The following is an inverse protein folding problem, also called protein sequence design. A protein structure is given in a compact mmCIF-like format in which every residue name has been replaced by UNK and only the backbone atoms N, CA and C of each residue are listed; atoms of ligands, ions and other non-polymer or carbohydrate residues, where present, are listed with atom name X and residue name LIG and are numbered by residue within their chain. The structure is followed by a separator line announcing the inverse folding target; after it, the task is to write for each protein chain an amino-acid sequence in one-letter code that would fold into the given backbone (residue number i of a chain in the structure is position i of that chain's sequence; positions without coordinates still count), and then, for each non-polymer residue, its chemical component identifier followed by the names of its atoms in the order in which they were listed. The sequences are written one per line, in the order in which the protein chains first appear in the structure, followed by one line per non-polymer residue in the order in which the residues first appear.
data_IF_593018335240
#
_entry.id   IF_593018335240
#
_cell.length_a   1.000
_cell.length_b   1.000
_cell.length_c   1.000
_cell.angle_alpha   90.00
_cell.angle_beta   90.00
_cell.angle_gamma   90.00
#
_symmetry.space_group_name_H-M   'P 1'
#
loop_
_entity.id
_entity.type
_entity.pdbx_description
1 polymer ?
#
# COMPACT_ATOMS: atom_id res chain seq x y z
N UNK A 1 17.44 -4.00 -7.59
CA UNK A 1 16.43 -3.82 -8.86
C UNK A 1 15.31 -3.61 -8.35
N UNK A 2 14.49 -2.77 -8.71
CA UNK A 2 13.50 -1.62 -8.01
C UNK A 2 11.63 -2.47 -8.41
N UNK A 3 12.20 -3.85 -8.89
CA UNK A 3 10.70 -4.10 -9.29
C UNK A 3 9.58 -4.39 -7.96
N UNK A 4 10.63 -5.08 -7.01
CA UNK A 4 10.23 -5.52 -5.68
C UNK A 4 9.93 -4.26 -4.95
N UNK A 5 10.09 -3.22 -5.05
CA UNK A 5 9.70 -1.96 -4.51
C UNK A 5 8.22 -1.79 -4.97
N UNK A 6 8.07 -1.89 -6.56
CA UNK A 6 6.76 -1.52 -7.01
C UNK A 6 5.55 -2.21 -6.38
N UNK A 7 5.93 -3.83 -6.22
CA UNK A 7 5.05 -4.84 -5.23
C UNK A 7 4.75 -4.63 -3.72
N UNK A 8 5.75 -3.41 -3.07
CA UNK A 8 5.57 -2.86 -2.25
C UNK A 8 4.60 -1.74 -1.86
N UNK A 9 4.87 -0.74 -3.03
CA UNK A 9 4.16 0.10 -3.12
C UNK A 9 2.67 0.22 -3.27
N UNK A 10 2.71 -1.24 -4.30
CA UNK A 10 1.38 -1.64 -4.53
C UNK A 10 0.68 -1.81 -3.04
N UNK A 11 1.07 -3.06 -2.15
CA UNK A 11 0.57 -3.27 -0.95
C UNK A 11 0.42 -2.36 -0.01
N UNK A 12 1.43 -1.35 0.24
CA UNK A 12 1.12 -0.25 0.59
C UNK A 12 -0.27 0.58 0.37
N UNK A 13 -0.79 0.87 -1.02
CA UNK A 13 -1.48 1.52 -1.18
C UNK A 13 -2.66 1.11 -1.10
N UNK A 14 -3.04 -0.42 -0.97
CA UNK A 14 -4.34 -1.26 -0.58
C UNK A 14 -4.31 -1.17 1.17
N UNK A 15 -3.49 -0.85 1.78
CA UNK A 15 -3.06 -0.99 3.29
C UNK A 15 -3.84 0.38 3.99
N UNK A 16 -3.54 1.79 3.25
CA UNK A 16 -3.65 2.22 3.77
C UNK A 16 -4.90 3.58 2.76
N UNK A 17 -5.31 2.81 2.23
CA UNK A 17 -6.94 2.84 1.41
C UNK A 17 -6.75 4.12 0.49
N UNK A 18 -5.45 4.49 -0.03
CA UNK A 18 -4.73 5.19 -1.31
C UNK A 18 -5.55 4.50 -2.66
N UNK A 19 -6.34 5.54 -3.05
CA UNK A 19 -7.08 4.80 -4.41
C UNK A 19 -7.16 5.56 -5.33
N UNK A 20 -5.97 6.83 -5.42
CA UNK A 20 -5.46 7.68 -6.37
C UNK A 20 -3.96 7.28 -6.82
N UNK A 21 -3.96 6.23 -6.76
CA UNK A 21 -2.61 5.43 -7.28
C UNK A 21 -2.16 5.80 -8.51
N UNK A 22 -2.35 6.66 -9.23
CA UNK A 22 -2.16 6.86 -11.05
C UNK A 22 -0.60 6.37 -11.25
N UNK A 23 -0.19 5.87 -12.23
CA UNK A 23 1.46 5.74 -12.64
C UNK A 23 2.33 7.04 -12.48
N UNK A 24 1.45 8.03 -13.09
CA UNK A 24 2.27 9.40 -12.78
C UNK A 24 2.58 9.69 -11.50
N UNK A 25 2.51 8.59 -10.38
CA UNK A 25 2.99 8.72 -8.99
C UNK A 25 4.25 7.97 -8.58
N UNK A 26 4.57 6.99 -9.72
CA UNK A 26 5.57 6.49 -9.70
C UNK A 26 6.92 7.45 -11.06
N UNK A 27 7.77 8.38 -9.99
CA UNK A 27 8.90 8.99 -10.57
C UNK A 27 10.15 7.57 -10.73
N UNK A 28 10.67 8.22 -12.09
CA UNK A 28 11.98 7.43 -12.37
C UNK A 28 13.49 9.13 -12.35
N UNK A 29 14.14 8.27 -11.23
CA UNK A 29 15.45 9.37 -10.91
C UNK A 29 16.79 9.17 -12.56
N UNK A 30 16.99 9.71 -12.73
CA UNK A 30 18.62 9.70 -13.81
C UNK A 30 19.62 9.33 -12.49
N UNK A 31 20.02 8.40 -12.86
CA UNK A 31 21.59 8.27 -11.56
C UNK A 31 22.75 8.43 -12.45
N UNK A 32 23.27 7.42 -12.91
CA UNK A 32 24.33 7.94 -14.30
C UNK A 32 24.22 6.46 -15.19
N UNK A 33 25.25 6.57 -15.89
CA UNK A 33 25.07 5.71 -17.38
C UNK A 33 24.08 5.20 -18.13
N UNK A 34 23.07 5.34 -18.25
CA UNK A 34 21.74 5.09 -18.66
C UNK A 34 21.34 4.28 -17.57
N UNK A 35 21.35 4.37 -16.26
CA UNK A 35 20.66 3.82 -15.30
C UNK A 35 19.89 4.89 -14.49
N UNK A 36 18.90 4.33 -14.37
CA UNK A 36 17.08 4.95 -13.36
C UNK A 36 17.37 4.45 -12.27
N UNK A 37 16.68 5.15 -11.74
CA UNK A 37 16.01 3.97 -10.35
C UNK A 37 14.32 5.24 -9.88
N UNK A 38 13.42 3.98 -9.27
CA UNK A 38 12.54 4.22 -8.71
C UNK A 38 12.96 5.83 -7.66
N UNK A 39 12.02 6.74 -8.14
CA UNK A 39 12.13 7.86 -7.01
C UNK A 39 11.37 7.36 -5.53
N UNK A 40 11.81 8.51 -4.48
CA UNK A 40 10.37 8.02 -3.51
C UNK A 40 9.69 8.27 -4.29
N UNK A 41 8.59 7.44 -3.16
CA UNK A 41 6.71 7.43 -2.99
C UNK A 41 6.76 9.05 -2.92
N UNK A 42 6.00 9.46 -3.52
CA UNK A 42 5.26 10.96 -3.40
C UNK A 42 3.93 10.79 -3.34
N UNK A 43 2.99 11.92 -3.29
CA UNK A 43 1.10 11.90 -3.81
C UNK A 43 0.52 10.92 -2.68
N UNK A 44 0.69 10.53 -1.60
CA UNK A 44 -0.15 9.35 -0.74
C UNK A 44 -0.55 9.94 -0.12
N UNK A 45 -2.17 9.93 -0.55
CA UNK A 45 -3.33 10.28 -0.08
C UNK A 45 -4.29 9.39 0.59
N UNK A 46 -4.19 8.73 2.12
CA UNK A 46 -5.25 7.76 2.77
C UNK A 46 -6.05 8.59 2.85
N UNK A 47 -7.42 7.70 2.07
CA UNK A 47 -8.87 7.86 1.74
C UNK A 47 -9.87 6.86 2.77
N UNK A 48 -10.19 7.84 3.67
CA UNK A 48 -11.55 7.28 4.44
C UNK A 48 -12.57 7.05 3.97
N UNK A 49 -12.92 7.67 2.95
CA UNK A 49 -14.26 7.43 2.36
C UNK A 49 -14.00 5.83 1.42
N UNK A 50 -15.03 5.38 1.25
CA UNK A 50 -15.13 3.87 0.11
C UNK A 50 -15.16 4.55 -0.88
N UNK A 51 -14.19 4.51 -1.74
CA UNK A 51 -13.85 4.72 -3.40
C UNK A 51 -14.15 3.40 -3.50
N UNK A 52 -14.59 2.44 -4.31
CA UNK A 52 -14.86 1.58 -4.72
C UNK A 52 -13.34 0.40 -5.15
N UNK A 53 -12.64 1.34 -6.35
CA UNK A 53 -11.49 0.66 -7.33
C UNK A 53 -10.31 1.56 -7.03
N UNK A 54 -9.04 1.07 -6.92
CA UNK A 54 -7.70 1.37 -7.50
C UNK A 54 -7.67 2.01 -8.93
N UNK A 55 -7.06 2.96 -9.08
CA UNK A 55 -6.62 3.94 -10.76
C UNK A 55 -6.23 3.03 -11.47
N UNK A 56 -4.90 1.78 -10.47
CA UNK A 56 -4.23 0.83 -11.23
C UNK A 56 -4.32 -0.80 -11.04
N UNK A 57 -4.55 -1.25 -11.46
CA UNK A 57 -5.25 -2.60 -11.55
C UNK A 57 -3.98 -3.62 -11.14
N UNK A 58 -4.24 -4.34 -10.08
CA UNK A 58 -3.10 -5.20 -9.20
C UNK A 58 -2.61 -6.04 -10.48
N UNK A 59 -2.98 -6.82 -11.46
CA UNK A 59 -2.98 -7.81 -12.54
C UNK A 59 -4.02 -7.72 -13.32
N UNK A 60 -3.72 -8.22 -14.50
CA UNK A 60 -4.98 -8.90 -15.45
C UNK A 60 -5.64 -9.35 -15.00
N UNK A 61 -5.86 -10.27 -13.94
CA UNK A 61 -6.88 -11.00 -13.76
C UNK A 61 -7.63 -10.64 -12.12
N UNK A 62 -7.28 -10.49 -11.19
CA UNK A 62 -7.86 -9.28 -10.54
C UNK A 62 -7.76 -7.91 -10.27
N UNK A 63 -8.22 -7.17 -11.70
CA UNK A 63 -8.58 -5.84 -12.27
C UNK A 63 -7.87 -4.56 -10.75
N UNK A 64 -9.46 -3.89 -10.64
CA UNK A 64 -9.05 -2.41 -9.43
C UNK A 64 -9.51 -2.96 -8.72
N UNK A 65 -10.41 -4.34 -8.10
CA UNK A 65 -10.40 -3.86 -6.44
C UNK A 65 -9.28 -4.40 -5.33
N UNK A 66 -9.45 -3.63 -4.67
CA UNK A 66 -7.95 -3.79 -3.75
C UNK A 66 -8.38 -4.94 -3.03
N UNK A 67 -7.33 -6.04 -2.63
CA UNK A 67 -7.51 -7.33 -2.13
C UNK A 67 -6.02 -7.13 -1.49
N UNK A 68 -5.51 -7.70 -0.43
CA UNK A 68 -4.31 -8.17 -0.22
C UNK A 68 -3.91 -9.59 -0.50
N UNK A 69 -4.37 -10.89 -0.59
CA UNK A 69 -4.48 -11.35 -1.84
C UNK A 69 -4.09 -11.51 -3.12
N UNK A 70 -5.11 -10.81 -3.99
CA UNK A 70 -4.65 -10.57 -5.19
C UNK A 70 -3.44 -9.55 -5.21
N UNK A 71 -2.96 -8.91 -4.37
CA UNK A 71 -1.51 -8.45 -3.78
C UNK A 71 -0.57 -9.36 -4.17
N UNK A 72 -0.75 -10.60 -3.15
CA UNK A 72 0.09 -11.58 -2.81
C UNK A 72 -0.27 -12.58 -3.84
N UNK A 73 -0.75 -12.61 -4.58
CA UNK A 73 -1.28 -13.26 -5.87
C UNK A 73 -0.44 -12.96 -6.95
N UNK A 74 -0.32 -12.15 -7.39
CA UNK A 74 0.20 -10.99 -8.34
C UNK A 74 2.00 -11.25 -7.71
N UNK A 75 2.52 -11.21 -6.41
CA UNK A 75 4.09 -11.20 -6.42
C UNK A 75 4.88 -11.70 -7.00
N UNK A 76 4.47 -13.00 -7.82
CA UNK A 76 5.80 -13.86 -7.86
C UNK A 76 5.82 -12.74 -9.68
N UNK A 77 5.01 -12.12 -10.31
CA UNK A 77 5.19 -10.84 -10.94
C UNK A 77 6.50 -9.84 -10.98
N UNK A 78 6.55 -9.24 -10.15
CA UNK A 78 7.97 -8.48 -9.24
C UNK A 78 9.22 -9.47 -8.69
N UNK A 79 8.78 -10.74 -8.88
CA UNK A 79 10.08 -11.79 -8.65
C UNK A 79 10.13 -12.28 -6.91
N UNK A 80 8.93 -12.27 -6.28
CA UNK A 80 8.96 -12.49 -4.81
C UNK A 80 7.82 -13.40 -4.91
N UNK A 81 8.24 -14.38 -4.41
CA UNK A 81 7.58 -15.99 -3.60
C UNK A 81 6.65 -15.40 -2.74
N UNK A 82 5.03 -16.48 -3.07
CA UNK A 82 4.28 -15.84 -2.36
C UNK A 82 4.37 -15.84 -1.14
N UNK A 83 5.45 -17.26 -0.54
CA UNK A 83 5.32 -17.38 1.45
C UNK A 83 6.34 -16.10 1.95
N UNK A 84 7.52 -15.45 1.00
CA UNK A 84 8.05 -14.47 0.94
C UNK A 84 7.05 -13.09 1.21
N UNK A 85 5.85 -12.82 0.08
CA UNK A 85 4.99 -11.97 0.18
C UNK A 85 4.55 -12.03 1.71
N UNK A 86 3.42 -13.31 1.69
CA UNK A 86 2.98 -13.07 3.40
C UNK A 86 3.55 -12.64 4.22
N UNK A 87 4.76 -12.88 4.29
CA UNK A 87 6.04 -12.34 5.79
C UNK A 87 6.26 -10.71 5.03
N UNK A 88 6.12 -10.39 4.43
CA UNK A 88 6.48 -8.73 3.87
C UNK A 88 5.22 -7.96 3.96
N UNK A 89 3.94 -8.49 3.69
CA UNK A 89 2.32 -8.05 3.56
C UNK A 89 1.94 -7.84 5.53
N UNK A 90 2.43 -8.46 5.77
CA UNK A 90 2.19 -8.79 7.64
C UNK A 90 3.01 -7.83 8.43
N UNK A 91 4.74 -7.88 7.98
CA UNK A 91 5.14 -6.99 8.63
C UNK A 91 5.03 -5.21 8.29
N UNK A 92 4.86 -5.18 6.93
CA UNK A 92 4.18 -4.01 6.67
C UNK A 92 2.92 -3.18 7.28
N UNK A 93 1.97 -4.44 7.31
CA UNK A 93 0.87 -3.79 8.13
C UNK A 93 1.16 -3.75 9.89
N UNK A 94 1.87 -4.02 10.42
CA UNK A 94 1.78 -4.26 11.70
C UNK A 94 2.55 -3.03 11.54
N UNK A 95 3.48 -2.95 11.13
CA UNK A 95 4.16 -1.32 10.91
C UNK A 95 3.38 -0.18 10.50
N UNK A 96 2.12 0.01 9.85
CA UNK A 96 1.30 0.77 9.64
C UNK A 96 0.54 0.93 10.86
N UNK A 97 0.27 0.12 11.22
CA UNK A 97 -1.07 -0.08 12.11
C UNK A 97 -0.18 0.55 13.57
N UNK A 98 1.24 0.11 14.01
CA UNK A 98 1.90 0.84 14.74
C UNK A 98 1.97 2.53 14.51
N UNK A 99 2.26 2.83 13.81
CA UNK A 99 2.95 4.05 13.18
C UNK A 99 1.72 4.51 13.14
N UNK A 100 0.10 4.70 12.91
CA UNK A 100 -0.99 4.79 12.67
C UNK A 100 -0.89 5.48 13.95
N UNK A 101 -1.00 4.23 14.89
CA UNK A 101 -1.26 4.17 16.28
C UNK A 101 -0.79 5.73 17.08
N UNK A 102 1.12 5.70 16.72
CA UNK A 102 1.27 6.46 17.40
C UNK A 102 1.37 7.82 17.02
N UNK A 103 0.63 7.93 15.42
CA UNK A 103 0.37 9.58 14.95
C UNK A 103 -0.92 9.96 15.37
N UNK A 104 -1.49 9.11 15.53
CA UNK A 104 -2.49 9.23 16.45
C UNK A 104 -2.58 9.90 18.00
N UNK A 105 -1.56 9.26 18.71
CA UNK A 105 -1.19 9.95 19.94
C UNK A 105 -0.33 11.58 19.91
N UNK A 106 0.20 11.62 18.90
CA UNK A 106 1.20 12.64 18.74
C UNK A 106 0.56 13.88 18.51
N UNK A 107 -0.79 13.70 17.70
CA UNK A 107 -1.38 14.63 17.38
C UNK A 107 -2.66 14.87 17.60
N UNK A 108 -2.78 14.10 18.87
CA UNK A 108 -4.01 14.15 19.22
C UNK A 108 -5.78 13.99 18.81
N UNK A 109 -5.24 12.78 17.64
CA UNK A 109 -6.34 12.35 16.64
C UNK A 109 -7.28 11.85 17.43
N UNK A 110 -8.48 12.38 18.14
CA UNK A 110 -9.25 11.17 18.78
C UNK A 110 -10.90 11.57 18.62
N UNK A 111 -12.12 11.04 18.94
CA UNK A 111 -13.43 11.37 18.78
C UNK A 111 -13.45 11.33 17.51
N UNK A 112 -14.34 12.60 16.76
CA UNK A 112 -15.10 12.89 15.44
C UNK A 112 -13.66 12.86 14.57
N UNK A 113 -12.11 13.46 15.00
CA UNK A 113 -11.13 13.25 13.94
C UNK A 113 -10.85 11.93 13.59
N UNK A 114 -10.93 10.76 14.75
CA UNK A 114 -10.34 9.74 14.80
C UNK A 114 -11.68 8.85 13.67
N UNK A 115 -12.49 9.04 13.74
CA UNK A 115 -14.14 8.26 13.09
C UNK A 115 -13.61 9.05 11.86
N UNK A 116 -13.18 9.86 11.30
CA UNK A 116 -12.82 10.52 9.90
C UNK A 116 -11.64 9.69 9.37
N UNK A 117 -10.48 9.46 10.20
CA UNK A 117 -9.15 8.95 9.37
C UNK A 117 -9.53 7.78 9.54
N UNK A 118 -9.56 6.62 10.57
CA UNK A 118 -9.53 5.94 11.01
C UNK A 118 -9.88 4.65 9.63
N UNK A 119 -11.00 4.54 9.02
CA UNK A 119 -11.78 3.97 7.85
C UNK A 119 -10.05 3.57 6.71
N UNK A 120 -9.57 4.77 6.69
CA UNK A 120 -8.06 4.31 6.14
C UNK A 120 -7.31 3.47 6.19
N UNK A 121 -7.33 3.49 7.80
CA UNK A 121 -5.98 2.45 7.96
C UNK A 121 -6.72 1.48 9.29
N UNK A 122 -7.91 1.52 9.55
CA UNK A 122 -8.52 0.41 10.31
C UNK A 122 -9.87 -0.16 9.35
N UNK A 123 -9.36 -1.17 8.76
CA UNK A 123 -10.23 -1.68 7.64
C UNK A 123 -10.13 -3.30 7.30
N UNK A 124 -10.93 -4.11 6.83
CA UNK A 124 -11.08 -5.69 6.33
C UNK A 124 -9.68 -5.70 6.26
N UNK A 125 -9.39 -4.92 5.34
CA UNK A 125 -8.12 -5.32 4.48
C UNK A 125 -6.61 -5.59 5.16
N UNK A 126 -6.63 -4.26 6.44
CA UNK A 126 -5.66 -4.16 7.04
C UNK A 126 -5.37 -5.48 8.15
N UNK A 127 -6.68 -6.05 8.93
CA UNK A 127 -7.04 -7.36 9.52
C UNK A 127 -6.69 -8.39 8.61
N UNK A 128 -6.63 -8.49 7.72
CA UNK A 128 -6.48 -9.70 6.44
C UNK A 128 -5.10 -9.83 6.37
N UNK A 129 -4.02 -8.14 6.39
CA UNK A 129 -3.02 -8.37 6.32
C UNK A 129 -2.33 -8.89 7.89
N UNK A 130 -2.94 -8.71 8.20
CA UNK A 130 -2.34 -9.03 10.18
C UNK A 130 -2.11 -10.58 10.59
N UNK A 131 -3.38 -10.90 9.94
CA UNK A 131 -3.52 -12.57 10.10
C UNK A 131 -3.07 -13.36 9.23
N UNK A 132 -2.14 -13.03 8.76
CA UNK A 132 -1.08 -13.90 7.41
C UNK A 132 0.29 -14.54 8.27
#
# INVERSE_FOLDING_TARGET
MDIPELWRRLLFTVLITNTDDHLKNHGLLYVRDNRWRLSPMFDVNPQSRRQPTLETGISDIHGFEPSVEAVIDAAPFFGIEAADARTMAREMANTVAEIWGETRRQHGITGAAHRRCAPAFEHERMEAALGL
#
